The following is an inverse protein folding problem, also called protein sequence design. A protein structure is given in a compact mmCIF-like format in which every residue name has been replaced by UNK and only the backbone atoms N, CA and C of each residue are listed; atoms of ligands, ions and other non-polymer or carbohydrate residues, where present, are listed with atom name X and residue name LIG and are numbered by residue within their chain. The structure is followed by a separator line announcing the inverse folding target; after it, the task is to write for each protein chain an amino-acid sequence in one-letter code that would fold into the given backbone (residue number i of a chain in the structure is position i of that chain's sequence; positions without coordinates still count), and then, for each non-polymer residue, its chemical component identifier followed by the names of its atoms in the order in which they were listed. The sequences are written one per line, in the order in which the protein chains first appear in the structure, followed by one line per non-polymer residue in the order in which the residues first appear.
data_IF_296144769672
#
_entry.id   IF_296144769672
#
_cell.length_a   1.000
_cell.length_b   1.000
_cell.length_c   1.000
_cell.angle_alpha   90.00
_cell.angle_beta   90.00
_cell.angle_gamma   90.00
#
_symmetry.space_group_name_H-M   'P 1'
#
loop_
_entity.id
_entity.type
_entity.pdbx_description
1 polymer ?
#
# COMPACT_ATOMS: atom_id res chain seq x y z
N UNK A 1 -6.25 -24.24 2.04
CA UNK A 1 -6.61 -23.35 2.30
C UNK A 1 -7.35 -22.76 1.31
N UNK A 2 -8.41 -21.75 0.80
CA UNK A 2 -8.63 -21.19 -0.34
C UNK A 2 -8.16 -20.13 0.14
N UNK A 3 -7.52 -18.93 -1.40
CA UNK A 3 -7.02 -18.09 -1.02
C UNK A 3 -8.35 -17.02 -0.78
N UNK A 4 -8.22 -15.80 0.35
CA UNK A 4 -9.47 -14.73 0.66
C UNK A 4 -10.27 -14.80 -0.75
N UNK A 5 -11.43 -14.63 -0.82
CA UNK A 5 -12.04 -13.74 -1.75
C UNK A 5 -12.18 -11.91 -1.51
N UNK A 6 -12.58 -11.20 -2.51
CA UNK A 6 -11.95 -10.06 -3.20
C UNK A 6 -13.20 -9.04 -1.71
N UNK A 7 -14.24 -10.24 -1.64
CA UNK A 7 -15.15 -9.58 -0.35
C UNK A 7 -14.92 -9.46 1.05
N UNK A 8 -13.73 -10.51 0.86
CA UNK A 8 -13.41 -10.80 2.70
C UNK A 8 -12.30 -9.91 2.72
N UNK A 9 -11.32 -10.27 2.02
CA UNK A 9 -10.25 -8.23 1.53
C UNK A 9 -11.20 -7.26 1.86
N UNK A 10 -11.99 -6.87 1.10
CA UNK A 10 -12.71 -5.38 1.65
C UNK A 10 -13.30 -5.87 2.88
N UNK A 11 -13.56 -6.52 3.43
CA UNK A 11 -14.57 -6.73 5.05
C UNK A 11 -13.75 -6.74 5.72
N UNK A 12 -11.93 -7.61 5.37
CA UNK A 12 -10.93 -7.20 6.92
C UNK A 12 -10.37 -5.98 6.51
N UNK A 13 -10.37 -5.14 5.18
CA UNK A 13 -9.93 -3.75 5.52
C UNK A 13 -11.11 -3.00 5.96
N UNK A 14 -12.44 -2.87 6.23
CA UNK A 14 -13.04 -2.42 6.91
C UNK A 14 -13.36 -2.21 8.66
N UNK A 15 -12.56 -3.74 8.99
CA UNK A 15 -12.30 -4.15 10.06
C UNK A 15 -11.51 -3.42 10.48
N UNK A 16 -10.53 -3.43 10.29
CA UNK A 16 -9.17 -2.92 10.55
C UNK A 16 -9.41 -1.00 10.73
N UNK A 17 -10.03 -0.58 9.78
CA UNK A 17 -10.61 0.90 10.15
C UNK A 17 -10.81 1.14 11.17
N UNK A 18 -11.98 0.11 11.99
CA UNK A 18 -12.34 0.40 13.59
C UNK A 18 -11.77 -0.07 14.25
N UNK A 19 -10.66 -0.91 14.03
CA UNK A 19 -9.83 -1.52 15.47
C UNK A 19 -8.24 -0.94 15.65
N UNK A 20 -8.70 0.72 15.24
CA UNK A 20 -7.20 2.24 15.31
C UNK A 20 -7.14 2.23 16.53
N UNK A 21 -6.38 1.38 17.57
CA UNK A 21 -5.88 1.69 18.67
C UNK A 21 -5.28 0.94 19.51
N UNK A 22 -3.78 1.04 19.57
CA UNK A 22 -2.96 0.47 20.87
C UNK A 22 -2.06 -0.41 20.07
N UNK A 23 -0.90 -0.03 20.34
CA UNK A 23 0.18 -0.59 20.28
C UNK A 23 0.25 -1.64 21.66
N UNK A 24 1.50 -2.60 21.13
CA UNK A 24 2.13 -3.92 22.36
C UNK A 24 0.86 -4.64 22.42
N UNK A 25 0.59 -5.68 22.23
CA UNK A 25 -0.66 -7.20 22.81
C UNK A 25 0.04 -8.21 22.20
N UNK A 26 0.40 -9.25 22.73
CA UNK A 26 0.03 -10.32 22.08
C UNK A 26 -1.11 -11.28 22.13
N UNK A 27 -2.10 -11.10 21.40
CA UNK A 27 -3.33 -11.41 21.41
C UNK A 27 -3.80 -12.30 19.75
N UNK A 28 -3.64 -13.92 20.06
CA UNK A 28 -3.75 -14.24 18.60
C UNK A 28 -4.89 -14.78 18.39
N UNK A 29 -5.33 -13.57 17.73
CA UNK A 29 -6.60 -14.06 16.78
C UNK A 29 -6.32 -15.07 15.78
N UNK A 30 -6.72 -15.49 14.49
CA UNK A 30 -6.29 -15.95 13.56
C UNK A 30 -5.97 -15.27 13.00
N UNK A 31 -4.83 -15.74 12.77
CA UNK A 31 -4.11 -14.88 11.35
C UNK A 31 -4.27 -14.31 10.07
N UNK A 32 -5.33 -13.38 9.80
CA UNK A 32 -6.32 -12.92 8.90
C UNK A 32 -4.92 -12.68 8.16
N UNK A 33 -4.84 -13.30 6.59
CA UNK A 33 -3.34 -12.70 6.01
C UNK A 33 -3.85 -11.08 5.68
N UNK A 34 -2.93 -10.27 5.69
CA UNK A 34 -2.51 -8.99 5.48
C UNK A 34 -2.50 -8.44 3.51
N UNK A 35 -2.83 -7.53 2.90
CA UNK A 35 -2.54 -7.39 1.73
C UNK A 35 -1.47 -6.74 1.90
N UNK A 36 -1.02 -6.84 0.80
CA UNK A 36 0.87 -5.65 0.71
C UNK A 36 0.34 -4.63 -0.13
N UNK A 37 0.39 -3.42 1.16
CA UNK A 37 -0.19 -2.10 1.07
C UNK A 37 1.52 -1.96 -0.04
N UNK A 38 1.15 -0.73 -1.06
CA UNK A 38 1.73 -0.06 -1.77
C UNK A 38 1.66 1.42 -1.97
N UNK A 39 2.44 2.00 -1.19
CA UNK A 39 1.91 3.64 -2.07
C UNK A 39 2.70 4.05 -3.48
N UNK A 40 2.54 4.44 -4.26
CA UNK A 40 2.43 5.28 -5.20
C UNK A 40 3.48 6.20 -5.10
N UNK A 41 4.44 6.53 -5.75
CA UNK A 41 5.29 7.70 -5.74
C UNK A 41 5.31 8.77 -7.05
N UNK A 42 4.04 9.77 -6.51
CA UNK A 42 3.60 10.63 -7.57
C UNK A 42 4.40 11.43 -8.12
N UNK A 43 5.95 11.34 -7.28
CA UNK A 43 6.77 12.02 -7.93
C UNK A 43 7.75 11.63 -9.24
N UNK A 44 7.51 10.04 -9.08
CA UNK A 44 8.38 9.74 -10.04
C UNK A 44 7.08 8.73 -10.71
N UNK A 45 6.26 8.35 -10.81
CA UNK A 45 5.18 7.31 -11.64
C UNK A 45 3.75 8.06 -11.63
N UNK A 46 3.26 7.32 -12.50
CA UNK A 46 2.05 7.86 -12.33
C UNK A 46 0.83 6.76 -11.95
N UNK A 47 -0.16 6.67 -11.35
CA UNK A 47 -0.93 5.13 -10.49
C UNK A 47 -1.04 3.96 -11.53
N UNK A 48 -1.70 4.88 -12.70
CA UNK A 48 -2.08 4.15 -13.73
C UNK A 48 -1.07 2.88 -14.53
N UNK A 49 0.23 3.50 -14.27
CA UNK A 49 1.13 2.81 -14.65
C UNK A 49 1.63 1.77 -13.85
N UNK A 50 2.01 2.38 -12.83
CA UNK A 50 2.25 1.34 -11.89
C UNK A 50 1.48 0.34 -11.35
N UNK A 51 -0.07 0.57 -11.45
CA UNK A 51 -0.96 -0.40 -11.65
C UNK A 51 -0.77 -1.71 -12.70
N UNK A 52 -0.77 -1.64 -13.47
CA UNK A 52 -0.39 -2.21 -15.27
C UNK A 52 0.91 -2.78 -14.81
N UNK A 53 1.85 -2.08 -14.60
CA UNK A 53 3.34 -2.76 -14.46
C UNK A 53 3.03 -3.81 -12.65
N UNK A 54 2.36 -4.01 -11.88
CA UNK A 54 1.85 -4.82 -10.88
C UNK A 54 1.43 -5.70 -11.46
N UNK A 55 0.28 -5.49 -12.12
CA UNK A 55 -0.70 -6.41 -12.57
C UNK A 55 0.38 -7.55 -13.76
N UNK A 56 0.68 -6.78 -14.51
CA UNK A 56 1.49 -7.76 -15.43
C UNK A 56 2.84 -8.57 -14.64
N UNK A 57 3.17 -8.49 -13.65
CA UNK A 57 4.46 -8.41 -12.42
C UNK A 57 3.82 -10.07 -11.31
N UNK A 58 2.18 -9.61 -11.02
CA UNK A 58 1.56 -10.37 -10.36
C UNK A 58 0.98 -11.87 -11.74
N UNK A 59 0.93 -11.19 -12.76
CA UNK A 59 0.24 -12.15 -14.13
C UNK A 59 1.54 -13.06 -14.64
N UNK A 60 2.57 -12.70 -13.72
CA UNK A 60 3.91 -13.28 -14.19
C UNK A 60 4.33 -14.27 -12.94
N UNK A 61 4.32 -13.78 -11.72
CA UNK A 61 4.45 -15.11 -10.99
C UNK A 61 2.82 -16.34 -10.34
N UNK A 62 2.22 -15.73 -10.74
CA UNK A 62 0.82 -16.67 -11.17
C UNK A 62 0.47 -17.61 -11.65
N UNK A 63 1.56 -17.64 -12.76
CA UNK A 63 1.43 -18.70 -13.85
C UNK A 63 2.79 -19.48 -13.26
N UNK A 64 3.60 -19.58 -12.10
CA UNK A 64 4.79 -20.07 -11.30
C UNK A 64 4.20 -21.05 -10.34
N UNK A 65 3.15 -20.70 -9.85
CA UNK A 65 2.53 -21.46 -8.83
C UNK A 65 0.98 -21.82 -8.75
N UNK A 66 1.16 -22.47 -9.91
CA UNK A 66 -0.39 -23.27 -9.88
C UNK A 66 -0.95 -24.52 -8.84
N UNK A 67 -2.07 -23.87 -8.54
CA UNK A 67 -3.04 -24.80 -7.80
C UNK A 67 -4.12 -24.22 -6.95
N UNK A 68 -4.49 -22.97 -7.34
CA UNK A 68 -5.67 -22.14 -7.25
C UNK A 68 -5.96 -20.82 -7.45
N UNK A 69 -6.62 -21.07 -8.74
CA UNK A 69 -6.99 -20.17 -9.83
C UNK A 69 -7.73 -18.73 -8.88
N UNK A 70 -6.64 -18.21 -8.17
CA UNK A 70 -6.94 -16.50 -8.13
C UNK A 70 -6.15 -15.66 -8.74
N UNK A 71 -6.23 -15.03 -10.02
CA UNK A 71 -5.49 -14.57 -10.62
C UNK A 71 -5.29 -12.92 -9.82
N UNK A 72 -4.08 -12.98 -9.23
CA UNK A 72 -3.63 -11.63 -8.04
C UNK A 72 -4.23 -10.46 -9.32
N UNK A 73 -4.93 -9.54 -8.37
CA UNK A 73 -5.40 -8.39 -9.15
C UNK A 73 -4.98 -6.94 -7.97
N UNK A 74 -4.56 -6.52 -8.92
CA UNK A 74 -4.22 -5.11 -7.56
C UNK A 74 -5.44 -4.24 -7.53
N UNK A 75 -5.86 -3.78 -6.41
CA UNK A 75 -6.80 -2.96 -5.91
C UNK A 75 -6.54 -1.90 -5.76
N UNK A 76 -7.04 -0.66 -5.96
CA UNK A 76 -6.95 0.62 -5.36
C UNK A 76 -7.55 1.18 -3.64
N UNK A 77 -7.33 1.57 -3.07
CA UNK A 77 -7.84 2.34 -2.04
C UNK A 77 -8.92 3.28 -2.60
N UNK A 78 -10.42 2.69 -1.80
CA UNK A 78 -11.05 3.80 -1.89
C UNK A 78 -11.08 5.68 -1.52
N UNK A 79 -10.41 5.83 -0.37
CA UNK A 79 -10.15 6.86 0.36
C UNK A 79 -8.43 7.42 0.03
N UNK A 80 -7.69 6.79 -0.82
CA UNK A 80 -6.33 7.20 -0.61
C UNK A 80 -5.86 6.81 -2.11
N UNK A 81 -5.49 7.66 -2.97
CA UNK A 81 -5.84 8.09 -4.64
C UNK A 81 -4.28 7.09 -4.75
N UNK A 82 -3.47 7.35 -4.16
CA UNK A 82 -1.98 7.18 -4.44
C UNK A 82 -1.44 5.44 -4.28
N UNK A 83 -2.72 5.04 -3.13
CA UNK A 83 -2.54 3.74 -2.43
C UNK A 83 -3.05 2.44 -2.76
N UNK A 84 -2.38 1.41 -2.78
CA UNK A 84 -2.57 0.21 -3.62
C UNK A 84 -2.25 -1.44 -2.78
N UNK A 85 -3.45 -2.13 -3.04
CA UNK A 85 -3.66 -3.13 -2.33
C UNK A 85 -3.26 -4.53 -3.01
N UNK A 86 -2.28 -5.25 -2.58
CA UNK A 86 -1.69 -6.60 -3.37
C UNK A 86 -2.35 -7.94 -2.80
N UNK A 87 -1.82 -8.96 -3.38
CA UNK A 87 -2.42 -10.45 -2.49
C UNK A 87 -1.04 -10.08 -1.15
N UNK A 88 -1.93 -10.70 -0.31
CA UNK A 88 -1.50 -11.36 0.66
C UNK A 88 0.38 -12.26 -0.17
N UNK A 89 1.57 -11.91 1.04
CA UNK A 89 2.74 -13.09 -0.01
C UNK A 89 3.42 -12.12 -1.04
N UNK A 90 2.72 -11.06 -1.75
CA UNK A 90 3.47 -10.74 -2.57
C UNK A 90 4.62 -10.38 -2.91
N UNK A 91 5.94 -10.48 -3.40
CA UNK A 91 7.16 -9.96 -2.79
C UNK A 91 7.24 -9.00 -3.70
N UNK A 92 8.05 -7.59 -3.31
CA UNK A 92 8.17 -6.79 -3.72
C UNK A 92 9.80 -6.08 -3.61
N UNK A 93 9.92 -6.36 -2.68
CA UNK A 93 11.31 -5.51 -2.14
C UNK A 93 12.30 -5.63 -3.11
N UNK A 94 13.23 -6.32 -3.99
CA UNK A 94 13.62 -6.09 -5.31
C UNK A 94 13.05 -5.88 -6.87
N UNK A 95 11.68 -5.48 -6.42
CA UNK A 95 11.08 -5.27 -7.81
C UNK A 95 11.63 -3.60 -8.28
N UNK A 96 11.48 -3.75 -9.25
CA UNK A 96 11.99 -2.26 -9.93
C UNK A 96 11.75 -1.12 -9.61
N UNK A 97 10.22 -1.11 -9.43
CA UNK A 97 9.48 -0.27 -8.85
C UNK A 97 9.46 0.25 -7.69
N UNK A 98 9.80 -0.40 -6.68
CA UNK A 98 10.50 -0.48 -5.55
C UNK A 98 11.51 0.56 -5.34
N UNK A 99 12.68 -0.67 -5.86
CA UNK A 99 14.03 -0.11 -5.96
C UNK A 99 14.12 1.14 -7.15
N UNK A 100 13.36 1.70 -8.18
CA UNK A 100 13.50 2.98 -8.11
C UNK A 100 12.30 3.82 -7.76
N UNK A 101 11.89 3.54 -6.20
CA UNK A 101 11.42 4.52 -5.51
C UNK A 101 9.97 4.75 -6.45
N UNK A 102 9.44 4.20 -7.44
CA UNK A 102 8.46 4.59 -7.79
C UNK A 102 7.13 4.13 -6.95
N UNK A 103 7.24 2.87 -6.15
CA UNK A 103 6.83 2.68 -4.99
C UNK A 103 7.46 2.44 -4.16
N UNK A 104 6.42 2.53 -2.91
CA UNK A 104 6.89 2.70 -1.05
C UNK A 104 6.01 1.49 -0.91
N UNK A 105 7.12 0.22 0.04
CA UNK A 105 5.88 -0.17 0.95
C UNK A 105 5.30 0.16 2.06
N UNK A 106 4.64 0.52 2.09
CA UNK A 106 3.93 1.42 3.13
C UNK A 106 2.45 0.81 3.64
N UNK A 107 2.16 0.71 5.02
CA UNK A 107 0.74 0.52 5.33
C UNK A 107 -0.14 1.34 5.41
N UNK A 108 -1.22 1.40 4.99
CA UNK A 108 -2.50 1.88 4.91
C UNK A 108 -2.31 3.10 5.69
N UNK A 109 -2.63 2.50 7.18
CA UNK A 109 -2.80 3.40 8.30
C UNK A 109 -1.50 4.35 8.37
N UNK A 110 -0.37 4.34 8.28
CA UNK A 110 1.26 5.49 7.84
C UNK A 110 0.89 6.01 6.46
N UNK A 111 -0.16 5.84 5.52
CA UNK A 111 -0.18 6.62 4.67
C UNK A 111 -1.63 7.75 5.07
N UNK A 112 -2.52 7.53 5.60
CA UNK A 112 -3.65 8.04 6.08
C UNK A 112 -3.23 10.07 7.07
N UNK A 113 -2.11 9.86 8.16
CA UNK A 113 -2.15 11.31 8.26
C UNK A 113 -1.34 12.28 7.06
N UNK A 114 -0.92 11.53 6.12
CA UNK A 114 -0.83 13.19 5.15
C UNK A 114 -1.69 13.26 4.41
N UNK A 115 -2.09 12.43 4.07
CA UNK A 115 -3.77 12.76 3.40
C UNK A 115 -4.60 13.80 3.91
N UNK A 116 -4.78 12.69 5.40
CA UNK A 116 -5.16 13.67 6.74
C UNK A 116 -4.94 15.31 6.91
N UNK A 117 -4.09 15.58 6.33
CA UNK A 117 -2.97 17.06 6.35
C UNK A 117 -3.35 18.10 5.25
N UNK A 118 -4.12 16.91 4.13
CA UNK A 118 -4.03 17.95 2.86
C UNK A 118 -2.98 19.03 2.48
N UNK A 119 -1.58 18.88 2.81
CA UNK A 119 -0.94 19.76 2.59
C UNK A 119 -0.96 20.55 1.31
N UNK A 120 -0.97 21.90 0.82
CA UNK A 120 -0.52 22.43 -0.14
C UNK A 120 0.47 22.48 -0.55
N UNK A 121 0.53 22.55 -1.97
CA UNK A 121 2.00 23.15 -2.74
C UNK A 121 2.51 24.76 -2.23
N UNK A 122 3.69 24.79 -1.43
CA UNK A 122 4.39 25.90 -1.06
C UNK A 122 4.43 26.23 0.20
N UNK A 123 3.81 25.17 1.41
CA UNK A 123 3.21 25.00 2.85
C UNK A 123 4.97 24.85 3.12
N UNK A 124 5.65 25.37 4.23
CA UNK A 124 6.25 24.82 5.42
C UNK A 124 5.68 23.84 6.41
N UNK A 125 6.01 22.49 6.43
CA UNK A 125 5.56 21.45 7.15
C UNK A 125 6.57 20.82 7.20
N UNK A 126 6.09 20.23 9.09
CA UNK A 126 7.05 19.81 10.04
C UNK A 126 6.94 18.68 10.41
N UNK A 127 7.77 17.69 9.66
CA UNK A 127 7.38 16.34 10.40
C UNK A 127 8.28 15.72 11.58
N UNK A 128 8.07 15.80 12.72
CA UNK A 128 8.69 16.01 14.20
C UNK A 128 9.47 14.70 14.24
N UNK A 129 8.99 13.20 13.71
CA UNK A 129 9.51 11.97 14.04
C UNK A 129 9.38 11.25 12.79
N UNK A 130 10.45 11.93 11.71
CA UNK A 130 10.86 11.76 9.99
C UNK A 130 11.22 10.66 9.79
N UNK A 131 12.04 9.71 11.18
CA UNK A 131 12.80 9.03 10.43
C UNK A 131 11.86 7.69 10.46
N UNK A 132 12.35 6.70 9.15
CA UNK A 132 13.19 6.38 8.26
C UNK A 132 12.43 7.53 6.96
N UNK A 133 11.67 7.83 7.19
CA UNK A 133 11.07 9.24 6.08
C UNK A 133 9.89 8.68 5.09
N UNK A 134 8.97 7.56 5.73
CA UNK A 134 7.86 7.21 4.70
C UNK A 134 6.92 8.22 4.73
N UNK A 135 6.38 8.99 5.81
CA UNK A 135 5.41 10.13 5.51
C UNK A 135 6.05 11.45 5.01
N UNK A 136 7.48 12.12 5.46
CA UNK A 136 8.04 13.12 5.04
C UNK A 136 7.95 12.68 3.25
N UNK A 137 8.57 11.85 2.82
CA UNK A 137 8.40 11.67 1.55
C UNK A 137 7.05 11.52 1.04
N UNK A 138 5.98 11.35 1.49
CA UNK A 138 4.48 11.12 1.20
C UNK A 138 4.49 13.03 1.03
N UNK A 139 4.29 13.34 2.12
CA UNK A 139 4.56 15.02 2.27
C UNK A 139 4.85 16.02 0.85
N UNK A 140 6.22 15.34 0.85
CA UNK A 140 6.91 16.22 0.16
C UNK A 140 5.76 15.46 -1.93
N UNK A 141 5.43 14.67 -1.78
CA UNK A 141 4.71 13.87 -2.69
C UNK A 141 2.97 14.94 -3.03
N UNK A 142 2.72 14.59 -1.89
CA UNK A 142 1.29 15.81 -2.15
C UNK A 142 1.28 17.16 -2.93
N UNK A 143 2.33 17.64 -1.91
CA UNK A 143 3.07 18.97 -2.22
C UNK A 143 3.58 19.49 -3.44
N UNK A 144 3.59 18.28 -4.19
CA UNK A 144 4.21 18.32 -5.76
C UNK A 144 6.01 18.83 -5.81
N UNK A 145 6.46 18.52 -4.66
CA UNK A 145 7.66 18.73 -4.19
C UNK A 145 7.93 20.28 -4.27
N UNK A 146 6.65 20.91 -3.34
CA UNK A 146 7.10 22.89 -3.36
C UNK A 146 7.16 23.22 -2.37
#
# INVERSE_FOLDING_TARGET
MPAPTLDQLLQAQQQQQQAGGGGGGSGVGPDVPHPRWVRVNTLRAGVEDVVRQLEEHLSKTTKASSGNGGGGRVLRDPLLPDLLALPPGTDLHAHPLVAGGCCVLQSKASCMPAHALRPDPGWTVVDCCAAPGNKTTHLAALMANR
#
